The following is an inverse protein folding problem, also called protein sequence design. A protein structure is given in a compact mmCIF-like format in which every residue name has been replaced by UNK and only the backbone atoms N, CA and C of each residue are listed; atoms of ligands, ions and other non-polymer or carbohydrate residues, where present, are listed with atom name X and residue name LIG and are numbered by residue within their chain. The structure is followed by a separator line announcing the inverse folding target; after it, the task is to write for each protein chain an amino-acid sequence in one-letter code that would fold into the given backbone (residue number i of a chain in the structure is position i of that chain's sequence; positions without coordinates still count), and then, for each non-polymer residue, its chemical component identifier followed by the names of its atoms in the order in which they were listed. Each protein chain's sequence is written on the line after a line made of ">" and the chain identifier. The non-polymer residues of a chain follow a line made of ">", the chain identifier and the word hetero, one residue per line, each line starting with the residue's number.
data_IF_841119416231
#
_entry.id   IF_841119416231
#
_cell.length_a   1.000
_cell.length_b   1.000
_cell.length_c   1.000
_cell.angle_alpha   90.00
_cell.angle_beta   90.00
_cell.angle_gamma   90.00
#
_symmetry.space_group_name_H-M   'P 1'
#
loop_
_entity.id
_entity.type
_entity.pdbx_description
1 polymer ?
#
# COMPACT_ATOMS: atom_id res chain seq x y z
N UNK A 1 15.54 9.50 -23.85
CA UNK A 1 16.40 9.85 -22.41
C UNK A 1 15.07 11.12 -22.29
N UNK A 2 14.48 10.22 -21.08
CA UNK A 2 13.48 11.12 -20.29
C UNK A 2 14.29 12.39 -19.20
N UNK A 3 13.68 13.16 -19.44
CA UNK A 3 14.46 14.65 -18.67
C UNK A 3 13.93 14.36 -17.04
N UNK A 4 14.43 14.44 -16.04
CA UNK A 4 14.28 14.79 -14.75
C UNK A 4 12.96 16.48 -14.62
N UNK A 5 11.99 15.79 -15.17
CA UNK A 5 10.70 16.39 -14.92
C UNK A 5 10.47 17.37 -13.63
N UNK A 6 11.44 18.16 -13.18
CA UNK A 6 10.88 19.17 -11.78
C UNK A 6 9.66 19.30 -11.76
N UNK A 7 8.91 18.99 -10.82
CA UNK A 7 7.46 18.67 -10.63
C UNK A 7 7.35 20.34 -9.65
N UNK A 8 6.62 21.16 -10.14
CA UNK A 8 5.77 21.82 -9.38
C UNK A 8 4.95 21.51 -7.91
N UNK A 9 5.63 21.16 -6.56
CA UNK A 9 5.19 21.32 -5.68
C UNK A 9 3.74 21.49 -5.54
N UNK A 10 2.87 20.63 -6.41
CA UNK A 10 1.06 20.35 -6.58
C UNK A 10 0.62 20.72 -4.90
N UNK A 11 1.27 20.23 -3.79
CA UNK A 11 0.77 20.44 -2.22
C UNK A 11 1.22 21.76 -1.81
N UNK A 12 0.62 23.08 -2.74
CA UNK A 12 1.13 24.27 -2.06
C UNK A 12 0.59 24.36 -0.30
N UNK A 13 0.31 23.69 0.38
CA UNK A 13 -0.18 23.58 1.98
C UNK A 13 -1.23 22.75 1.86
N UNK A 14 -1.81 21.42 1.37
CA UNK A 14 -2.10 20.18 1.62
C UNK A 14 -1.46 19.46 2.09
N UNK A 15 -1.47 18.91 3.40
CA UNK A 15 -0.74 17.02 3.32
C UNK A 15 -1.64 16.25 3.29
N UNK A 16 -0.61 15.34 2.70
CA UNK A 16 -0.93 14.50 2.27
C UNK A 16 -1.31 12.85 2.73
N UNK A 17 -0.75 13.19 3.85
CA UNK A 17 -1.07 12.03 5.09
C UNK A 17 -1.20 12.67 6.33
N UNK A 18 -1.93 12.13 7.53
CA UNK A 18 -2.52 13.14 9.19
C UNK A 18 -1.53 13.37 9.66
N UNK A 19 -1.74 14.16 10.46
CA UNK A 19 -0.40 14.63 10.93
C UNK A 19 -0.45 13.58 12.27
N UNK A 20 -1.40 12.81 12.70
CA UNK A 20 -1.56 12.10 13.39
C UNK A 20 -0.69 10.69 13.32
N UNK A 21 -0.52 10.26 12.00
CA UNK A 21 0.15 9.57 11.49
C UNK A 21 1.32 9.31 11.40
N UNK A 22 1.84 10.91 10.91
CA UNK A 22 3.03 11.32 11.12
C UNK A 22 3.85 11.28 12.02
N UNK A 23 3.23 12.11 13.17
CA UNK A 23 3.35 11.71 14.22
C UNK A 23 3.86 10.39 15.08
N UNK A 24 3.09 9.38 14.70
CA UNK A 24 2.91 7.91 15.33
C UNK A 24 4.54 7.62 14.56
N UNK A 25 4.26 8.11 13.43
CA UNK A 25 5.62 7.69 12.49
C UNK A 25 6.88 7.56 13.39
N UNK A 26 6.85 9.04 13.55
CA UNK A 26 8.42 9.62 13.96
C UNK A 26 8.67 9.02 15.25
N UNK A 27 7.87 8.77 16.04
CA UNK A 27 7.98 8.56 17.38
C UNK A 27 8.50 6.79 17.37
N UNK A 28 7.42 6.16 16.44
CA UNK A 28 7.88 4.63 16.39
C UNK A 28 9.28 4.26 16.21
N UNK A 29 9.86 5.41 15.36
CA UNK A 29 11.21 5.20 14.91
C UNK A 29 12.39 6.16 15.58
N UNK A 30 11.56 6.73 16.97
CA UNK A 30 12.38 7.17 18.07
C UNK A 30 12.97 8.82 17.96
N UNK A 31 11.84 9.63 17.58
CA UNK A 31 11.72 10.79 17.83
C UNK A 31 10.93 10.97 18.91
N UNK A 32 10.99 12.70 19.36
CA UNK A 32 10.57 13.01 20.42
C UNK A 32 8.83 12.58 20.40
N UNK A 33 8.16 12.47 21.52
CA UNK A 33 6.59 12.34 21.05
C UNK A 33 5.98 13.25 20.73
N UNK A 34 6.22 14.37 20.93
CA UNK A 34 5.76 15.90 20.11
C UNK A 34 6.27 16.22 19.33
N UNK A 35 6.24 15.52 17.69
CA UNK A 35 7.54 16.43 16.80
C UNK A 35 7.08 17.68 16.35
N UNK A 36 8.34 18.51 16.01
CA UNK A 36 8.19 20.23 15.59
C UNK A 36 6.81 20.01 14.34
N UNK A 37 6.24 20.56 14.08
CA UNK A 37 5.69 21.05 13.07
C UNK A 37 6.04 20.93 11.86
N UNK A 38 7.15 22.00 11.26
CA UNK A 38 8.32 21.74 10.68
C UNK A 38 8.50 19.82 10.22
N UNK A 39 9.02 19.81 10.74
CA UNK A 39 9.78 18.02 10.92
C UNK A 39 8.47 17.59 10.31
N UNK A 40 7.38 17.54 11.21
CA UNK A 40 6.30 16.68 10.27
C UNK A 40 5.68 17.22 8.50
N UNK A 41 6.03 18.59 8.45
CA UNK A 41 5.65 19.22 7.18
C UNK A 41 6.56 18.32 6.51
N UNK A 42 7.52 18.68 6.32
CA UNK A 42 9.63 18.03 5.92
C UNK A 42 9.23 16.62 5.40
N UNK A 43 8.37 15.48 6.63
CA UNK A 43 8.54 14.27 6.39
C UNK A 43 7.13 14.06 5.33
N UNK A 44 6.03 14.18 5.42
CA UNK A 44 4.96 14.54 4.57
C UNK A 44 5.71 14.93 2.81
N UNK A 45 6.14 15.77 2.58
CA UNK A 45 7.14 16.36 1.67
C UNK A 45 7.94 14.99 1.03
N UNK A 46 8.49 14.56 2.08
CA UNK A 46 10.14 14.07 1.63
C UNK A 46 9.18 12.13 1.11
N UNK A 47 8.49 11.76 2.13
CA UNK A 47 7.53 10.68 1.59
C UNK A 47 6.83 10.74 0.32
N UNK A 48 5.97 11.29 0.62
CA UNK A 48 5.17 11.82 -0.94
C UNK A 48 6.34 11.35 -2.54
N UNK A 49 7.64 12.55 -2.65
CA UNK A 49 8.27 12.46 -3.58
C UNK A 49 8.55 11.13 -3.55
N UNK A 50 9.20 10.50 -2.38
CA UNK A 50 9.85 9.25 -2.42
C UNK A 50 8.39 7.91 -3.05
N UNK A 51 7.06 8.17 -2.64
CA UNK A 51 6.43 7.27 -3.17
C UNK A 51 6.20 7.60 -4.39
N UNK A 52 6.13 8.92 -5.21
CA UNK A 52 5.99 9.43 -6.64
C UNK A 52 7.03 8.86 -7.14
N UNK A 53 8.35 8.73 -6.64
CA UNK A 53 9.53 8.72 -7.68
C UNK A 53 9.33 6.82 -8.11
N UNK A 54 9.31 6.34 -6.76
CA UNK A 54 9.00 4.61 -6.96
C UNK A 54 7.92 4.47 -7.74
N UNK A 55 6.96 5.09 -7.93
CA UNK A 55 6.29 4.81 -8.53
C UNK A 55 6.14 5.23 -10.14
N UNK A 56 6.97 6.21 -10.74
CA UNK A 56 7.75 6.20 -11.53
C UNK A 56 8.37 5.35 -12.47
N UNK A 57 9.44 4.37 -11.04
CA UNK A 57 10.30 3.61 -11.61
C UNK A 57 9.41 2.37 -12.10
N UNK A 58 8.48 2.22 -11.65
CA UNK A 58 7.55 1.04 -11.24
C UNK A 58 6.77 0.91 -13.07
N UNK A 59 5.99 1.89 -13.14
CA UNK A 59 5.35 2.87 -13.95
C UNK A 59 6.47 2.21 -15.30
N UNK A 60 7.84 2.75 -15.64
CA UNK A 60 8.37 2.55 -16.66
C UNK A 60 8.86 1.00 -17.06
N UNK A 61 9.02 0.46 -15.61
CA UNK A 61 9.13 -1.33 -15.72
C UNK A 61 7.93 -1.58 -16.30
N UNK A 62 6.56 -1.35 -15.95
CA UNK A 62 5.53 -2.02 -16.37
C UNK A 62 5.56 -1.72 -18.01
N UNK A 63 5.51 -0.39 -18.34
CA UNK A 63 5.40 0.11 -19.66
C UNK A 63 6.36 -0.39 -20.75
N UNK A 64 7.53 -0.51 -20.35
CA UNK A 64 8.63 -1.61 -20.80
C UNK A 64 7.83 -3.09 -21.49
N UNK A 65 7.22 -3.74 -20.50
CA UNK A 65 6.66 -4.72 -20.30
C UNK A 65 5.18 -4.89 -21.14
N UNK A 66 5.06 -3.79 -22.12
CA UNK A 66 3.87 -3.82 -22.78
C UNK A 66 2.82 -3.46 -21.79
N UNK A 67 3.01 -3.31 -20.31
CA UNK A 67 1.45 -3.01 -19.64
C UNK A 67 1.36 -1.59 -19.14
N UNK A 68 -0.11 -1.38 -19.36
CA UNK A 68 -0.47 -0.15 -18.76
C UNK A 68 -0.50 0.08 -17.09
N UNK A 69 -0.91 -1.01 -16.73
CA UNK A 69 -1.32 -1.37 -15.11
C UNK A 69 0.08 -1.43 -14.57
N UNK A 70 0.30 -0.85 -12.97
CA UNK A 70 1.50 -1.60 -12.92
C UNK A 70 1.09 -2.83 -11.87
N UNK A 71 2.11 -3.45 -11.50
CA UNK A 71 1.89 -4.92 -10.63
C UNK A 71 2.81 -4.77 -9.43
N UNK A 72 2.76 -5.63 -8.90
CA UNK A 72 3.82 -5.56 -7.21
C UNK A 72 5.50 -6.26 -8.49
N UNK A 73 5.20 -6.59 -9.07
CA UNK A 73 6.58 -7.30 -9.75
C UNK A 73 7.08 -6.22 -10.08
N UNK A 74 6.58 -4.76 -10.82
CA UNK A 74 7.06 -3.92 -11.27
C UNK A 74 7.73 -2.66 -10.20
N UNK A 75 7.12 -2.97 -8.79
CA UNK A 75 7.13 -2.17 -7.80
C UNK A 75 8.61 -2.84 -7.13
N UNK A 76 8.78 -4.21 -6.85
CA UNK A 76 10.07 -5.08 -6.60
C UNK A 76 11.25 -5.02 -7.73
N UNK A 77 11.05 -4.90 -8.84
CA UNK A 77 12.02 -4.30 -9.61
C UNK A 77 12.52 -2.95 -9.34
N UNK A 78 11.45 -2.07 -9.57
CA UNK A 78 11.90 -0.63 -9.13
C UNK A 78 12.96 -0.62 -7.88
N UNK A 79 12.76 -2.01 -7.17
CA UNK A 79 13.71 -1.70 -5.45
C UNK A 79 14.74 -2.68 -5.57
N UNK A 80 15.12 -2.92 -7.00
CA UNK A 80 15.81 -3.88 -7.33
C UNK A 80 17.47 -4.04 -6.21
N UNK A 81 18.16 -2.68 -6.23
CA UNK A 81 18.88 -2.67 -5.73
C UNK A 81 18.96 -2.28 -4.40
N UNK A 82 18.35 -2.36 -3.69
CA UNK A 82 18.12 -2.34 -2.44
C UNK A 82 17.45 -3.83 -1.81
N UNK A 83 18.43 -4.68 -1.22
CA UNK A 83 18.06 -5.39 -0.47
C UNK A 83 17.04 -5.81 0.75
N UNK A 84 16.98 -4.54 1.28
CA UNK A 84 16.14 -4.35 2.67
C UNK A 84 14.86 -3.60 2.14
N UNK A 85 14.36 -3.38 1.32
CA UNK A 85 13.24 -3.04 0.31
C UNK A 85 12.68 -4.04 0.14
N UNK A 86 13.33 -4.76 -0.46
CA UNK A 86 12.70 -5.94 -0.98
C UNK A 86 12.44 -7.33 0.15
N UNK A 87 13.51 -7.48 0.87
CA UNK A 87 12.98 -8.45 2.21
C UNK A 87 11.92 -7.94 3.04
N UNK A 88 11.76 -6.46 3.16
CA UNK A 88 10.30 -5.86 4.17
C UNK A 88 9.27 -6.04 3.23
N UNK A 89 9.42 -5.80 1.90
CA UNK A 89 8.09 -6.32 0.83
C UNK A 89 7.76 -7.32 1.44
N UNK A 90 8.73 -8.46 0.92
CA UNK A 90 8.45 -10.31 0.83
C UNK A 90 7.62 -10.31 2.60
N UNK A 91 8.42 -9.95 3.23
CA UNK A 91 8.08 -10.33 5.15
C UNK A 91 6.30 -9.97 5.26
N UNK A 92 6.31 -8.28 4.48
CA UNK A 92 5.01 -7.52 4.72
C UNK A 92 4.10 -8.64 4.14
N UNK A 93 3.78 -9.15 2.57
CA UNK A 93 3.17 -9.78 2.40
C UNK A 93 2.87 -11.68 2.76
N UNK A 94 4.15 -11.95 3.53
CA UNK A 94 4.05 -13.12 3.61
C UNK A 94 3.19 -13.04 5.02
N UNK A 95 3.18 -12.19 5.87
CA UNK A 95 2.49 -11.64 7.09
C UNK A 95 0.53 -11.67 7.00
N UNK A 96 0.92 -10.75 5.54
CA UNK A 96 -0.78 -10.59 5.07
C UNK A 96 -1.77 -12.13 4.87
N UNK A 97 -0.32 -13.06 3.85
CA UNK A 97 -1.07 -14.24 3.63
C UNK A 97 -1.48 -15.14 4.67
N UNK A 98 -0.46 -14.84 6.00
CA UNK A 98 -0.35 -15.51 7.60
C UNK A 98 -1.81 -15.60 8.11
N UNK A 99 -1.79 -14.15 7.96
CA UNK A 99 -3.31 -13.04 8.70
C UNK A 99 -4.50 -14.16 7.61
N UNK A 100 -4.51 -13.99 6.49
CA UNK A 100 -5.56 -14.29 5.80
C UNK A 100 -5.84 -15.55 6.03
N UNK A 101 -4.88 -16.45 5.72
CA UNK A 101 -5.04 -18.09 6.51
C UNK A 101 -5.66 -18.06 8.07
N UNK A 102 -5.29 -17.40 8.57
CA UNK A 102 -5.32 -17.20 10.50
C UNK A 102 -7.26 -16.95 10.45
N UNK A 103 -7.65 -16.21 9.49
CA UNK A 103 -9.00 -15.53 9.72
C UNK A 103 -10.45 -16.82 8.86
N UNK A 104 -9.59 -17.50 7.79
CA UNK A 104 -10.17 -18.22 7.20
C UNK A 104 -10.38 -19.88 8.41
N UNK A 105 -9.20 -20.16 9.01
CA UNK A 105 -9.89 -20.88 9.85
C UNK A 105 -10.67 -20.74 11.48
N UNK A 106 -10.66 -19.27 11.63
CA UNK A 106 -11.45 -18.80 12.62
C UNK A 106 -13.14 -18.98 11.91
N UNK A 107 -13.14 -18.16 10.84
CA UNK A 107 -14.65 -18.23 10.31
C UNK A 107 -15.30 -20.26 10.01
N UNK A 108 -14.49 -21.09 9.68
CA UNK A 108 -14.82 -22.46 9.85
C UNK A 108 -14.79 -22.84 11.57
N UNK A 109 -14.16 -22.40 12.52
CA UNK A 109 -14.97 -23.22 13.73
C UNK A 109 -15.98 -22.17 13.85
N UNK A 110 -16.46 -21.36 13.73
CA UNK A 110 -17.56 -19.79 14.45
C UNK A 110 -18.86 -20.59 14.08
N UNK A 111 -18.95 -21.12 12.53
CA UNK A 111 -20.23 -21.75 12.48
C UNK A 111 -20.40 -22.84 13.77
N UNK A 112 -19.51 -23.54 14.51
CA UNK A 112 -20.32 -24.56 15.07
C UNK A 112 -20.41 -23.52 16.66
N UNK A 113 -20.10 -22.71 16.95
CA UNK A 113 -20.12 -22.01 17.74
C UNK A 113 -21.66 -20.94 17.76
N UNK A 114 -21.75 -20.25 17.20
CA UNK A 114 -23.21 -19.35 16.95
C UNK A 114 -24.39 -20.33 17.05
N UNK A 115 -24.41 -21.71 16.83
CA UNK A 115 -25.88 -22.01 16.95
C UNK A 115 -25.74 -22.67 18.37
N UNK A 116 -24.90 -22.01 19.33
CA UNK A 116 -24.40 -22.51 20.92
C UNK A 116 -25.29 -20.97 21.28
N UNK A 117 -25.27 -19.60 21.04
CA UNK A 117 -25.01 -18.81 21.47
C UNK A 117 -26.20 -18.14 21.01
N UNK A 118 -27.58 -17.69 21.02
CA UNK A 118 -28.67 -16.85 20.73
C UNK A 118 -28.38 -15.53 20.50
N UNK A 119 -27.30 -14.64 20.07
CA UNK A 119 -26.78 -13.37 20.04
C UNK A 119 -26.68 -12.92 18.39
N UNK A 120 -27.53 -12.16 18.02
CA UNK A 120 -27.17 -11.57 16.86
C UNK A 120 -25.92 -11.22 16.79
N UNK A 121 -24.89 -11.26 16.21
CA UNK A 121 -23.92 -10.77 15.80
C UNK A 121 -24.37 -9.95 14.45
N UNK A 122 -24.37 -8.91 13.97
CA UNK A 122 -23.97 -8.26 13.18
C UNK A 122 -22.90 -7.95 11.79
N UNK A 123 -22.67 -9.09 11.06
CA UNK A 123 -21.74 -9.17 10.01
C UNK A 123 -21.95 -7.45 9.31
N UNK A 124 -20.60 -6.90 9.83
CA UNK A 124 -20.54 -5.56 9.02
C UNK A 124 -19.73 -6.36 7.43
N UNK A 125 -20.65 -5.76 6.66
CA UNK A 125 -20.63 -6.69 4.78
C UNK A 125 -19.10 -6.16 4.65
N UNK A 126 -18.58 -7.24 4.14
CA UNK A 126 -17.63 -7.18 3.37
C UNK A 126 -17.96 -6.82 1.79
N UNK A 127 -17.82 -5.79 1.44
CA UNK A 127 -17.55 -5.43 0.23
C UNK A 127 -16.48 -5.74 -0.88
N UNK A 128 -16.48 -6.74 -1.32
CA UNK A 128 -15.99 -7.34 -2.40
C UNK A 128 -14.76 -6.55 -3.43
N UNK A 129 -13.56 -6.56 -2.88
CA UNK A 129 -12.57 -5.97 -3.50
C UNK A 129 -11.81 -6.64 -4.50
N UNK A 130 -12.60 -7.87 -5.17
CA UNK A 130 -12.09 -9.08 -5.87
C UNK A 130 -12.31 -8.12 -7.61
N UNK A 131 -11.84 -7.00 -7.80
CA UNK A 131 -11.55 -6.71 -9.16
C UNK A 131 -10.29 -7.06 -10.20
N UNK A 132 -10.25 -8.32 -10.08
CA UNK A 132 -8.96 -8.84 -10.86
C UNK A 132 -9.88 -9.66 -12.21
N UNK A 133 -11.58 -9.10 -12.82
CA UNK A 133 -11.60 -9.32 -13.66
C UNK A 133 -11.33 -8.93 -15.24
N UNK A 134 -10.31 -9.89 -15.31
CA UNK A 134 -9.31 -9.98 -16.89
C UNK A 134 -10.56 -9.11 -17.78
N UNK A 135 -10.08 -7.98 -18.47
CA UNK A 135 -10.93 -7.95 -19.56
C UNK A 135 -10.45 -7.78 -20.67
N UNK A 136 -10.69 -8.69 -21.49
CA UNK A 136 -10.54 -9.59 -22.83
C UNK A 136 -11.09 -8.22 -23.63
N UNK A 137 -10.44 -7.34 -24.05
CA UNK A 137 -11.20 -6.32 -25.54
C UNK A 137 -11.06 -7.68 -26.47
N UNK A 138 -12.09 -8.25 -26.95
CA UNK A 138 -12.09 -8.63 -28.30
C UNK A 138 -12.85 -7.16 -29.33
N UNK A 139 -11.57 -7.07 -30.35
CA UNK A 139 -11.52 -6.08 -31.14
C UNK A 139 -12.18 -6.92 -32.11
N UNK A 140 -13.44 -5.91 -32.45
CA UNK A 140 -14.47 -6.34 -33.85
C UNK A 140 -13.80 -5.09 -34.88
N UNK A 141 -14.29 -6.34 -35.96
CA UNK A 141 -13.69 -6.04 -37.48
C UNK A 141 -13.97 -4.98 -37.95
#
# INVERSE_FOLDING_TARGET
>A
MSEPRARAAKNRGQQNFSEAELKHFLHAHGDVPHALEGTIKCLDEIVTDFIIELCFEASRAAHIAGRQKVKLDDIKFACRSNPAFLGKITEVFEKKSFIDEAKKTFDATDDKLTKSSGGKVETLGEEDDDADAMHTVRGGK
#
